data_IF_632808310377
#
_entry.id   IF_632808310377
#
_cell.length_a   1.000
_cell.length_b   1.000
_cell.length_c   1.000
_cell.angle_alpha   90.00
_cell.angle_beta   90.00
_cell.angle_gamma   90.00
#
_symmetry.space_group_name_H-M   'P 1'
#
loop_
_entity.id
_entity.type
_entity.pdbx_description
1 polymer ?
#
# COMPACT_ATOMS: atom_id res chain seq x y z
N UNK A 1 -13.59 10.38 21.36
CA UNK A 1 -12.40 10.74 22.34
C UNK A 1 -11.00 11.25 21.50
N UNK A 2 -10.38 10.70 20.09
CA UNK A 2 -9.46 11.27 19.72
C UNK A 2 -9.59 12.35 19.01
N UNK A 3 -10.63 12.58 18.40
CA UNK A 3 -11.36 13.89 17.43
C UNK A 3 -11.60 14.78 18.10
N UNK A 4 -11.84 15.01 19.68
CA UNK A 4 -12.31 15.95 20.17
C UNK A 4 -11.30 16.66 21.25
N UNK A 5 -10.25 16.24 21.24
CA UNK A 5 -8.57 16.38 21.71
C UNK A 5 -7.65 17.45 20.48
N UNK A 6 -7.46 18.41 20.50
CA UNK A 6 -6.29 19.28 19.49
C UNK A 6 -5.15 17.96 19.09
N UNK A 7 -5.00 17.03 19.43
CA UNK A 7 -3.68 16.10 19.71
C UNK A 7 -3.55 15.57 18.30
N UNK A 8 -2.47 16.27 17.58
CA UNK A 8 -2.39 15.97 15.72
C UNK A 8 -1.32 14.91 16.25
N UNK A 9 -1.60 13.49 15.81
CA UNK A 9 -0.49 12.74 16.22
C UNK A 9 -0.01 12.83 14.64
N UNK A 10 1.57 12.83 15.04
CA UNK A 10 2.57 12.76 13.67
C UNK A 10 3.20 11.43 13.58
N UNK A 11 3.03 10.36 14.27
CA UNK A 11 3.16 8.99 13.58
C UNK A 11 2.19 8.05 14.49
N UNK A 12 1.49 7.31 13.68
CA UNK A 12 0.91 6.09 13.73
C UNK A 12 1.37 4.77 13.07
N UNK A 13 1.41 3.61 13.97
CA UNK A 13 1.87 2.12 13.94
C UNK A 13 0.67 1.49 14.44
N UNK A 14 -0.11 0.56 13.56
CA UNK A 14 -1.00 -0.37 13.89
C UNK A 14 -0.98 -1.71 13.01
N UNK A 15 -1.93 -2.57 13.79
CA UNK A 15 -1.95 -3.65 13.12
C UNK A 15 -3.25 -4.38 13.05
N UNK A 16 -4.43 -2.99 13.00
CA UNK A 16 -5.75 -3.32 12.84
C UNK A 16 -6.24 -1.89 12.20
N UNK A 17 -6.59 -1.85 10.90
CA UNK A 17 -7.10 -0.84 9.74
C UNK A 17 -8.67 -1.10 10.36
N UNK A 18 -9.03 0.50 10.81
CA UNK A 18 -10.48 0.40 10.73
C UNK A 18 -11.47 1.75 10.26
N UNK A 19 -12.57 1.48 10.07
CA UNK A 19 -13.22 2.96 9.42
C UNK A 19 -12.83 3.74 10.21
N UNK A 20 -13.17 4.00 11.65
CA UNK A 20 -12.66 4.88 12.77
C UNK A 20 -11.04 5.74 12.26
N UNK A 21 -10.06 4.87 12.40
CA UNK A 21 -8.71 4.83 12.45
C UNK A 21 -8.44 6.33 10.64
N UNK A 22 -8.92 5.14 10.06
CA UNK A 22 -9.28 6.07 8.55
C UNK A 22 -9.82 7.55 8.52
N UNK A 23 -11.02 7.58 9.33
CA UNK A 23 -11.57 8.62 9.42
C UNK A 23 -10.70 9.52 10.56
N UNK A 24 -9.96 9.22 10.72
CA UNK A 24 -9.12 9.94 11.88
C UNK A 24 -7.78 10.50 11.10
N UNK A 25 -7.41 9.55 10.39
CA UNK A 25 -6.05 10.14 9.77
C UNK A 25 -6.41 11.27 8.50
N UNK A 26 -8.08 11.02 7.82
CA UNK A 26 -8.66 11.74 6.74
C UNK A 26 -9.11 13.55 7.65
N UNK A 27 -9.19 13.23 8.84
CA UNK A 27 -10.14 14.45 9.88
C UNK A 27 -8.63 15.18 9.83
N UNK A 28 -7.11 14.77 9.65
CA UNK A 28 -5.86 15.38 10.40
C UNK A 28 -4.92 15.49 8.61
N UNK A 29 -4.08 16.48 9.17
CA UNK A 29 -2.85 16.51 8.52
C UNK A 29 -1.74 16.91 9.09
N UNK A 30 -0.45 16.87 8.62
CA UNK A 30 1.40 16.60 9.50
C UNK A 30 1.37 15.80 9.65
N UNK A 31 0.62 14.04 9.40
CA UNK A 31 1.15 12.93 10.23
C UNK A 31 2.53 12.72 8.88
N UNK A 32 3.75 12.20 9.66
CA UNK A 32 4.97 12.02 8.89
C UNK A 32 5.76 10.58 8.83
N UNK A 33 4.73 9.59 9.72
CA UNK A 33 4.78 8.25 9.98
C UNK A 33 3.61 7.52 9.74
N UNK A 34 3.45 6.57 8.86
CA UNK A 34 2.20 5.81 9.29
C UNK A 34 2.83 4.63 8.09
N UNK A 35 2.27 3.28 9.57
CA UNK A 35 2.92 2.06 9.91
C UNK A 35 1.36 1.37 9.80
N UNK A 36 0.67 0.66 8.64
CA UNK A 36 -0.56 0.11 8.52
C UNK A 36 -0.25 -1.95 8.50
N UNK A 37 -0.01 -2.16 9.56
CA UNK A 37 0.50 -3.81 9.52
C UNK A 37 -0.90 -4.44 8.84
N UNK A 38 -1.05 -5.91 9.03
CA UNK A 38 -2.31 -6.48 8.51
C UNK A 38 -3.20 -5.64 7.91
N UNK A 39 -3.35 -4.73 6.93
CA UNK A 39 -3.89 -4.28 6.33
C UNK A 39 -5.06 -5.18 5.36
N UNK A 40 -5.33 -6.07 5.17
CA UNK A 40 -5.51 -6.84 4.67
C UNK A 40 -5.99 -8.96 5.30
N UNK A 41 -6.11 -8.03 6.81
CA UNK A 41 -6.51 -8.96 7.85
C UNK A 41 -7.51 -9.47 7.83
N UNK A 42 -8.92 -8.91 7.17
CA UNK A 42 -10.21 -9.05 6.93
C UNK A 42 -10.84 -10.12 5.81
N UNK A 43 -11.74 -10.00 5.61
CA UNK A 43 -12.00 -10.92 3.98
C UNK A 43 -11.76 -9.47 2.82
N UNK A 44 -11.30 -9.88 1.72
CA UNK A 44 -11.21 -9.13 0.47
C UNK A 44 -12.47 -7.82 0.13
N UNK A 45 -13.52 -8.26 0.40
CA UNK A 45 -14.18 -7.34 0.18
C UNK A 45 -14.06 -5.69 0.80
N UNK A 46 -14.04 -5.98 2.40
CA UNK A 46 -13.95 -5.25 3.82
C UNK A 46 -12.60 -4.32 3.16
N UNK A 47 -11.41 -5.28 3.32
CA UNK A 47 -10.29 -4.94 3.33
C UNK A 47 -9.87 -3.81 1.72
N UNK A 48 -10.69 -3.86 0.65
CA UNK A 48 -10.58 -3.25 -0.57
C UNK A 48 -11.14 -2.17 -0.29
N UNK A 49 -12.65 -2.49 0.36
CA UNK A 49 -13.22 -1.02 1.05
C UNK A 49 -12.43 0.16 1.87
N UNK A 50 -11.37 -0.53 2.43
CA UNK A 50 -10.68 0.41 3.45
C UNK A 50 -9.89 0.60 2.80
N UNK A 51 -8.96 0.12 1.91
CA UNK A 51 -8.22 0.10 0.83
C UNK A 51 -8.80 2.01 0.05
N UNK A 52 -9.74 1.85 -0.41
CA UNK A 52 -10.20 2.58 -1.52
C UNK A 52 -10.04 3.58 -0.83
N UNK A 53 -10.95 4.04 0.87
CA UNK A 53 -10.93 5.23 1.74
C UNK A 53 -10.00 5.27 2.19
N UNK A 54 -8.77 4.77 2.39
CA UNK A 54 -7.66 5.01 2.65
C UNK A 54 -6.80 5.94 1.18
N UNK A 55 -6.81 5.74 0.61
CA UNK A 55 -6.18 6.24 -0.89
C UNK A 55 -6.95 7.28 -1.58
N UNK A 56 -8.03 7.26 -1.05
CA UNK A 56 -8.70 8.51 -2.20
C UNK A 56 -9.18 9.49 -0.98
N UNK A 57 -9.25 9.39 0.65
CA UNK A 57 -9.31 10.24 1.38
C UNK A 57 -8.85 10.64 2.58
N UNK A 58 -7.82 9.52 2.85
CA UNK A 58 -7.21 9.65 4.09
C UNK A 58 -5.88 10.47 3.78
N UNK A 59 -5.31 9.36 2.83
CA UNK A 59 -3.73 9.58 2.51
C UNK A 59 -3.34 11.18 1.79
N UNK A 60 -4.66 12.02 1.21
CA UNK A 60 -4.06 12.91 0.00
C UNK A 60 -3.96 13.69 1.15
N UNK A 61 -4.55 13.81 2.00
CA UNK A 61 -4.45 14.66 3.36
C UNK A 61 -2.83 15.04 3.74
N UNK A 62 -1.67 14.11 3.92
CA UNK A 62 -0.51 14.27 4.19
C UNK A 62 0.71 13.62 2.91
N UNK A 63 0.32 13.99 1.88
CA UNK A 63 0.85 13.97 0.77
C UNK A 63 2.55 15.03 1.00
N UNK A 64 1.89 16.10 1.51
CA UNK A 64 3.24 16.74 1.96
C UNK A 64 4.29 16.96 3.31
N UNK A 65 3.79 16.28 4.06
CA UNK A 65 3.84 16.01 5.36
C UNK A 65 4.49 14.16 5.17
N UNK A 66 3.97 13.19 4.73
CA UNK A 66 4.56 12.20 5.24
C UNK A 66 6.00 11.69 4.63
N UNK A 67 6.71 10.91 5.46
CA UNK A 67 8.15 10.81 5.37
C UNK A 67 8.33 9.39 5.45
N UNK A 68 7.40 8.53 5.68
CA UNK A 68 7.75 6.92 5.96
C UNK A 68 5.88 6.15 5.62
N UNK A 69 5.73 5.52 4.88
CA UNK A 69 4.72 4.71 3.92
C UNK A 69 4.96 3.66 4.54
N UNK A 70 3.96 2.34 5.04
CA UNK A 70 4.34 1.16 5.15
C UNK A 70 2.81 0.64 5.15
N UNK A 71 2.81 0.35 4.41
CA UNK A 71 1.45 -0.65 4.06
C UNK A 71 1.62 -2.59 3.64
N UNK A 72 2.14 -2.76 3.95
CA UNK A 72 2.73 -4.35 3.64
C UNK A 72 1.32 -5.39 3.57
N UNK A 73 0.70 -5.57 2.69
CA UNK A 73 0.27 -6.76 2.33
C UNK A 73 0.36 -7.77 2.26
N UNK A 74 0.00 -9.07 2.59
CA UNK A 74 0.15 -10.37 2.57
C UNK A 74 -0.25 -10.91 1.12
N UNK A 75 -1.62 -10.67 0.52
CA UNK A 75 -2.30 -11.02 -0.37
C UNK A 75 -2.55 -9.71 -1.73
N UNK A 76 -2.92 -10.48 -2.46
CA UNK A 76 -3.37 -9.31 -3.87
C UNK A 76 -4.85 -8.95 -2.94
N UNK A 77 -5.05 -7.43 -3.22
CA UNK A 77 -5.87 -6.21 -2.96
C UNK A 77 -5.82 -5.08 -3.19
N UNK A 78 -6.74 -4.23 -2.87
CA UNK A 78 -6.19 -2.62 -3.32
C UNK A 78 -5.41 -2.16 -2.39
N UNK A 79 -5.03 -2.87 -1.54
CA UNK A 79 -3.54 -2.20 -0.66
C UNK A 79 -2.29 -2.36 -1.36
N UNK A 80 -2.06 -3.37 -2.38
CA UNK A 80 -1.16 -3.28 -2.75
C UNK A 80 -0.90 -2.10 -3.90
N UNK A 81 0.41 -2.22 -4.52
CA UNK A 81 1.06 -0.55 -5.39
C UNK A 81 0.16 -1.41 -6.78
N UNK A 82 -0.29 -0.50 -7.35
CA UNK A 82 -0.89 -0.48 -9.20
C UNK A 82 -1.53 0.97 -9.27
N UNK A 83 -2.15 0.77 -10.20
CA UNK A 83 -2.59 2.26 -11.38
C UNK A 83 -3.46 3.10 -10.14
N UNK A 84 -4.28 2.83 -9.31
CA UNK A 84 -4.94 3.31 -8.80
C UNK A 84 -4.32 3.73 -7.74
N UNK A 85 -3.25 4.12 -7.30
CA UNK A 85 -2.34 4.69 -6.41
C UNK A 85 -0.84 5.12 -6.56
N UNK A 86 -0.78 4.94 -7.50
CA UNK A 86 0.89 5.18 -8.29
C UNK A 86 0.43 7.04 -8.28
N UNK A 87 -0.24 7.59 -8.58
CA UNK A 87 -0.60 8.67 -8.82
C UNK A 87 -0.37 9.81 -7.72
N UNK A 88 -1.69 9.24 -6.45
CA UNK A 88 -0.95 9.75 -5.29
C UNK A 88 0.24 9.65 -4.24
N UNK A 89 0.81 8.30 -4.72
CA UNK A 89 2.13 8.09 -4.07
C UNK A 89 3.22 8.98 -4.73
N UNK A 90 3.08 9.65 -5.91
CA UNK A 90 4.38 10.26 -7.24
C UNK A 90 4.04 11.82 -6.45
N UNK A 91 3.20 12.02 -5.93
CA UNK A 91 3.06 13.16 -5.43
C UNK A 91 3.54 13.44 -3.68
N UNK A 92 3.97 12.61 -3.04
CA UNK A 92 4.67 12.66 -1.62
C UNK A 92 6.32 12.93 -1.56
N UNK A 93 6.51 14.05 -1.91
CA UNK A 93 7.79 14.66 -2.28
C UNK A 93 8.55 14.49 -1.22
N UNK A 94 7.77 14.52 0.09
CA UNK A 94 8.97 14.44 1.56
C UNK A 94 9.09 12.66 1.80
N UNK A 95 8.24 11.61 1.08
CA UNK A 95 8.62 10.07 1.59
C UNK A 95 10.51 10.12 1.38
N UNK A 96 10.82 9.08 2.14
CA UNK A 96 11.89 8.75 2.59
C UNK A 96 12.08 7.18 2.63
N UNK A 97 10.86 6.59 3.00
CA UNK A 97 10.94 4.84 3.09
C UNK A 97 9.75 4.67 2.54
N UNK A 98 9.36 3.88 1.73
CA UNK A 98 8.29 3.24 1.36
C UNK A 98 8.27 1.74 1.05
N UNK A 99 7.25 1.05 1.86
CA UNK A 99 6.94 -0.15 2.04
C UNK A 99 5.79 -0.67 1.64
N UNK A 100 5.55 -1.63 0.55
CA UNK A 100 4.27 -1.78 -0.04
C UNK A 100 4.08 -3.29 -0.92
N UNK A 101 3.33 -4.10 -1.00
CA UNK A 101 2.86 -5.17 -1.52
C UNK A 101 2.78 -5.01 -3.23
N UNK A 102 3.19 -5.90 -3.89
CA UNK A 102 2.87 -5.81 -5.34
C UNK A 102 2.20 -6.93 -5.86
N UNK A 103 1.21 -6.98 -6.52
CA UNK A 103 0.86 -8.27 -6.89
C UNK A 103 1.86 -8.81 -8.08
N UNK A 104 1.46 -10.37 -7.15
CA UNK A 104 2.32 -11.64 -7.68
C UNK A 104 2.04 -12.25 -9.23
N UNK A 105 0.42 -12.00 -9.13
CA UNK A 105 0.39 -12.58 -10.88
C UNK A 105 0.77 -12.46 -11.99
N UNK A 106 1.20 -11.00 -11.58
CA UNK A 106 1.81 -10.09 -12.86
C UNK A 106 3.48 -10.86 -12.68
N UNK A 107 4.30 -10.92 -11.73
CA UNK A 107 5.64 -11.33 -11.26
C UNK A 107 5.58 -13.18 -11.83
N UNK A 108 4.94 -13.81 -11.99
CA UNK A 108 4.86 -15.23 -12.02
C UNK A 108 4.40 -15.38 -13.27
N UNK A 109 3.25 -14.50 -13.96
CA UNK A 109 3.18 -14.95 -15.15
C UNK A 109 4.11 -14.96 -16.74
N UNK A 110 5.11 -13.94 -16.07
CA UNK A 110 6.52 -13.98 -17.23
C UNK A 110 7.70 -14.89 -17.24
N UNK A 111 7.50 -15.85 -15.76
CA UNK A 111 8.08 -16.99 -15.91
C UNK A 111 7.77 -18.59 -16.19
N UNK A 112 5.85 -18.66 -16.52
CA UNK A 112 5.32 -19.93 -16.83
C UNK A 112 4.64 -19.95 -17.94
N UNK A 113 4.53 -19.06 -18.99
CA UNK A 113 3.90 -19.05 -20.05
C UNK A 113 4.63 -18.79 -21.51
N UNK A 114 5.54 -19.60 -21.70
CA UNK A 114 6.11 -19.75 -22.97
C UNK A 114 4.93 -19.76 -24.14
N UNK A 115 4.09 -18.90 -23.99
CA UNK A 115 3.11 -18.89 -25.03
C UNK A 115 2.40 -17.93 -25.35
N UNK A 116 2.72 -16.53 -25.83
CA UNK A 116 1.66 -15.81 -25.84
C UNK A 116 1.43 -14.66 -24.90
N UNK A 117 2.47 -13.95 -24.01
CA UNK A 117 2.60 -13.05 -23.09
C UNK A 117 3.80 -12.20 -23.79
N UNK A 118 3.33 -10.45 -24.37
CA UNK A 118 3.78 -9.81 -24.65
C UNK A 118 4.84 -9.46 -23.34
N UNK A 119 6.40 -9.08 -23.65
CA UNK A 119 7.00 -8.46 -22.33
C UNK A 119 6.44 -7.33 -22.03
N UNK A 120 5.67 -6.59 -22.40
CA UNK A 120 4.45 -5.54 -21.86
C UNK A 120 4.00 -5.76 -20.38
N UNK A 121 3.48 -6.82 -20.25
CA UNK A 121 2.74 -7.02 -18.97
C UNK A 121 3.21 -7.73 -17.61
N UNK A 122 4.23 -8.30 -17.82
CA UNK A 122 4.71 -8.51 -16.34
C UNK A 122 5.73 -7.26 -15.73
N UNK A 123 6.28 -6.37 -16.57
CA UNK A 123 6.95 -5.22 -16.76
C UNK A 123 6.11 -4.14 -16.38
N UNK A 124 4.69 -4.06 -16.44
CA UNK A 124 4.06 -3.00 -16.05
C UNK A 124 4.22 -2.37 -14.07
N UNK A 125 3.85 -3.53 -13.43
CA UNK A 125 3.79 -3.29 -11.72
C UNK A 125 4.81 -2.40 -11.24
N UNK A 126 6.27 -3.43 -11.66
CA UNK A 126 7.48 -2.69 -11.42
C UNK A 126 7.91 -1.76 -11.98
N UNK A 127 7.88 -1.69 -13.21
CA UNK A 127 8.18 -0.29 -14.18
C UNK A 127 7.49 0.64 -13.39
N UNK A 128 5.76 0.65 -13.65
CA UNK A 128 5.23 1.36 -12.70
C UNK A 128 5.74 1.98 -11.16
N UNK A 129 5.89 1.21 -10.06
CA UNK A 129 6.14 1.34 -9.15
C UNK A 129 8.00 1.71 -9.11
N UNK A 130 8.98 1.27 -10.08
CA UNK A 130 10.12 2.43 -10.40
C UNK A 130 9.88 3.69 -10.96
N UNK A 131 9.46 4.18 -11.65
CA UNK A 131 9.05 5.28 -12.29
C UNK A 131 7.95 6.15 -11.37
N UNK A 132 7.69 5.66 -10.37
CA UNK A 132 6.97 6.04 -9.28
C UNK A 132 8.08 6.82 -7.89
N UNK A 133 8.35 5.40 -8.22
CA UNK A 133 9.87 5.75 -6.77
C UNK A 133 11.01 7.14 -7.07
N UNK A 134 11.13 7.20 -9.04
CA UNK A 134 12.11 7.87 -9.35
C UNK A 134 11.28 8.97 -9.07
N UNK A 135 10.53 9.24 -9.04
CA UNK A 135 9.32 10.71 -8.77
C UNK A 135 9.87 11.52 -7.46
N UNK A 136 10.14 10.53 -6.32
CA UNK A 136 10.18 10.51 -4.98
C UNK A 136 11.68 11.50 -4.72
N UNK A 137 11.79 11.98 -4.97
CA UNK A 137 13.52 13.14 -4.89
C UNK A 137 14.12 12.56 -3.45
N UNK A 138 13.22 12.68 -2.27
CA UNK A 138 14.06 12.22 -1.19
C UNK A 138 14.00 11.15 -0.67
N UNK A 139 13.25 9.81 -1.41
CA UNK A 139 13.52 8.29 -1.57
C UNK A 139 14.87 7.46 -1.02
N UNK A 140 14.95 7.54 -0.07
CA UNK A 140 16.01 6.29 0.82
C UNK A 140 15.89 4.56 0.59
N UNK A 141 14.53 4.38 0.77
CA UNK A 141 14.12 3.14 0.90
C UNK A 141 13.40 2.65 0.49
N UNK A 142 13.09 1.72 -0.55
CA UNK A 142 11.96 1.00 -1.07
C UNK A 142 12.07 -0.16 -0.66
N UNK A 143 10.77 -0.88 -0.23
CA UNK A 143 10.94 -2.50 -0.13
C UNK A 143 9.62 -2.57 -0.88
N UNK A 144 9.73 -3.49 -1.48
CA UNK A 144 8.57 -4.55 -2.22
C UNK A 144 8.47 -5.45 -1.67
N UNK A 145 7.11 -5.93 -1.43
CA UNK A 145 6.74 -7.69 -1.19
C UNK A 145 6.21 -8.07 -2.40
N UNK A 146 6.12 -9.06 -3.20
CA UNK A 146 5.34 -10.13 -3.58
C UNK A 146 4.69 -10.62 -2.92
N UNK A 147 2.97 -10.69 -3.45
CA UNK A 147 1.78 -10.90 -2.23
C UNK A 147 1.39 -12.42 -2.83
N UNK A 148 0.64 -13.06 -1.71
CA UNK A 148 0.34 -14.46 -2.07
C UNK A 148 -1.16 -14.02 -3.19
N UNK A 149 -1.70 -15.05 -3.89
CA UNK A 149 -3.12 -14.58 -4.42
C UNK A 149 -4.27 -14.68 -3.36
N UNK A 150 -5.10 -13.98 -3.67
CA UNK A 150 -6.01 -14.05 -2.45
C UNK A 150 -6.90 -15.07 -2.49
N UNK A 151 -7.04 -15.97 -3.31
CA UNK A 151 -7.37 -17.75 -3.40
C UNK A 151 -6.67 -18.44 -2.02
N UNK A 152 -5.26 -18.12 -2.04
CA UNK A 152 -4.75 -18.80 -1.24
C UNK A 152 -5.18 -17.72 0.49
N UNK A 153 -5.93 -17.02 0.50
CA UNK A 153 -6.20 -16.74 1.91
C UNK A 153 -6.77 -17.80 2.25
N UNK A 154 -6.24 -18.08 4.04
CA UNK A 154 -6.94 -19.10 5.09
C UNK A 154 -6.46 -20.41 4.52
N UNK A 155 -6.07 -20.75 3.35
CA UNK A 155 -5.47 -21.84 2.80
C UNK A 155 -4.43 -22.62 3.61
N UNK A 156 -3.98 -23.55 4.48
CA UNK A 156 -3.45 -23.58 5.37
C UNK A 156 -1.98 -24.48 4.64
N UNK A 157 -1.32 -23.68 4.49
CA UNK A 157 0.59 -24.07 3.83
C UNK A 157 1.53 -24.15 4.00
N UNK A 158 0.94 -25.28 5.66
CA UNK A 158 2.30 -25.09 6.39
C UNK A 158 3.32 -26.10 6.39
N UNK A 159 4.20 -26.94 6.67
CA UNK A 159 5.19 -28.03 6.22
C UNK A 159 4.75 -29.47 7.66
N UNK A 160 4.49 -30.05 7.65
CA UNK A 160 4.96 -30.90 8.54
C UNK A 160 5.60 -31.20 9.30
#
# INVERSE_FOLDING_TARGET
MLRETEIRLTEITTSVVTPDLLAYIASSSGLKKLILKGVDSRGLDVSDHLADTFFQNALPRHTESLVELSCPSRYESRWTFGTHNADIISQMHNLEILEMGINATVVYRGFAQSSAITQSDVDLPVHLMLTTAASLSNLRSLAIRATDIESNRGVWSGPR
#
